data_IF_554049944031
#
_entry.id   IF_554049944031
#
_cell.length_a   1.000
_cell.length_b   1.000
_cell.length_c   1.000
_cell.angle_alpha   90.00
_cell.angle_beta   90.00
_cell.angle_gamma   90.00
#
_symmetry.space_group_name_H-M   'P 1'
#
loop_
_entity.id
_entity.type
_entity.pdbx_description
1 polymer ?
#
# COMPACT_ATOMS: atom_id res chain seq x y z
N UNK A 1 -8.52 10.98 4.33
CA UNK A 1 -7.92 10.71 5.57
C UNK A 1 -6.45 11.67 5.17
N UNK A 2 -5.96 11.59 6.36
CA UNK A 2 -4.32 13.04 6.59
C UNK A 2 -3.33 11.95 7.20
N UNK A 3 -3.40 11.16 7.16
CA UNK A 3 -2.77 9.95 7.91
C UNK A 3 -2.19 8.67 7.59
N UNK A 4 -1.59 8.03 7.68
CA UNK A 4 -1.16 6.78 6.76
C UNK A 4 -1.24 5.45 6.44
N UNK A 5 -1.49 4.94 5.05
CA UNK A 5 -2.68 4.21 4.91
C UNK A 5 -2.38 3.09 5.71
N UNK A 6 -1.74 2.80 6.81
CA UNK A 6 -1.47 1.41 7.34
C UNK A 6 -2.47 1.29 8.76
N UNK A 7 -3.20 0.48 8.83
CA UNK A 7 -4.11 0.71 10.34
C UNK A 7 -4.63 -1.53 11.06
N UNK A 8 -5.33 -1.30 11.60
CA UNK A 8 -5.80 -2.20 12.13
C UNK A 8 -7.28 -2.51 10.83
N UNK A 9 -6.97 -4.40 11.03
CA UNK A 9 -8.26 -4.37 10.08
C UNK A 9 -9.05 -5.27 10.91
N UNK A 10 -9.63 -5.57 11.92
CA UNK A 10 -10.62 -5.89 12.59
C UNK A 10 -11.42 -4.57 13.14
N UNK A 11 -10.16 -2.99 13.30
CA UNK A 11 -11.15 -1.96 13.92
C UNK A 11 -11.91 -1.42 12.81
N UNK A 12 -12.77 -0.69 13.16
CA UNK A 12 -13.82 -0.12 11.91
C UNK A 12 -13.09 1.26 11.53
N UNK A 13 -12.64 1.72 10.70
CA UNK A 13 -12.16 3.18 10.15
C UNK A 13 -12.62 4.31 11.14
N UNK A 14 -11.22 4.54 12.07
CA UNK A 14 -12.26 5.61 12.55
C UNK A 14 -11.84 7.07 12.05
N UNK A 15 -12.57 8.05 10.84
CA UNK A 15 -12.35 9.44 10.16
C UNK A 15 -11.80 10.13 11.50
N UNK A 16 -10.75 10.00 12.23
CA UNK A 16 -10.31 10.91 13.14
C UNK A 16 -9.99 12.52 12.34
N UNK A 17 -10.37 13.36 12.86
CA UNK A 17 -9.72 14.77 12.44
C UNK A 17 -8.44 15.74 12.51
N UNK A 18 -8.05 14.31 13.51
CA UNK A 18 -6.58 14.89 14.19
C UNK A 18 -5.83 13.72 13.35
N UNK A 19 -4.11 13.32 14.12
CA UNK A 19 -3.20 12.43 13.58
C UNK A 19 -3.62 11.30 14.45
N UNK A 20 -3.58 10.48 13.68
CA UNK A 20 -4.47 9.42 14.44
C UNK A 20 -3.24 8.86 15.80
N UNK A 21 -3.80 8.09 17.03
CA UNK A 21 -2.64 8.21 17.92
C UNK A 21 -1.95 7.18 18.18
N UNK A 22 -1.88 6.23 17.32
CA UNK A 22 -1.19 5.09 16.94
C UNK A 22 -0.42 5.73 16.11
N UNK A 23 -0.42 6.59 15.21
CA UNK A 23 0.77 6.70 14.03
C UNK A 23 2.01 8.00 14.47
N UNK A 24 3.30 7.30 14.19
CA UNK A 24 3.98 8.33 14.69
C UNK A 24 5.12 8.52 12.94
N UNK A 25 4.97 9.39 12.41
CA UNK A 25 6.07 9.95 11.22
C UNK A 25 7.61 10.08 12.22
N UNK A 26 8.25 9.53 11.03
CA UNK A 26 9.94 9.35 11.76
C UNK A 26 10.82 9.49 10.88
N UNK A 27 10.43 10.82 9.95
CA UNK A 27 11.12 11.32 8.94
C UNK A 27 11.10 10.45 7.57
N UNK A 28 12.05 10.60 6.88
CA UNK A 28 12.60 10.01 5.33
C UNK A 28 14.08 9.42 5.63
N UNK A 29 14.45 8.78 4.57
CA UNK A 29 15.89 8.66 3.99
C UNK A 29 16.09 8.50 2.33
N UNK A 30 17.59 9.08 2.57
CA UNK A 30 17.32 9.66 0.98
C UNK A 30 18.12 8.36 0.57
N UNK A 31 18.04 7.80 -0.69
CA UNK A 31 18.73 6.88 -1.11
C UNK A 31 20.11 7.55 -2.15
N UNK A 32 21.01 6.65 -3.02
CA UNK A 32 22.19 7.30 -3.68
C UNK A 32 21.63 8.16 -4.48
N UNK A 33 20.31 8.18 -5.05
CA UNK A 33 19.61 9.27 -5.91
C UNK A 33 18.82 10.13 -5.81
N UNK A 34 18.95 10.58 -4.44
CA UNK A 34 17.92 11.07 -3.55
C UNK A 34 16.39 11.01 -3.99
N UNK A 35 16.00 9.69 -3.44
CA UNK A 35 14.68 9.37 -3.84
C UNK A 35 13.99 9.08 -2.09
N UNK A 36 13.12 9.51 -1.84
CA UNK A 36 12.85 9.15 -0.87
C UNK A 36 12.18 7.55 -0.18
N UNK A 37 12.78 7.24 0.54
CA UNK A 37 12.31 6.33 1.51
C UNK A 37 11.34 7.11 2.85
N UNK A 38 10.12 6.74 3.06
CA UNK A 38 8.99 7.44 4.00
C UNK A 38 9.50 6.10 5.14
N UNK A 39 9.79 7.07 6.33
CA UNK A 39 9.76 6.38 7.48
C UNK A 39 8.53 6.52 8.27
N UNK A 40 7.83 5.54 8.66
CA UNK A 40 7.09 5.72 9.84
C UNK A 40 6.72 4.76 11.18
N UNK A 41 6.17 5.09 12.12
CA UNK A 41 6.01 4.29 12.97
C UNK A 41 3.87 3.78 13.43
N UNK A 42 3.86 2.37 13.64
CA UNK A 42 1.77 2.24 13.69
C UNK A 42 2.51 0.98 15.01
N UNK A 43 1.84 1.64 15.93
CA UNK A 43 2.26 0.86 17.37
C UNK A 43 3.91 0.84 17.19
N UNK A 44 3.91 -0.72 17.76
CA UNK A 44 5.25 -1.29 17.59
C UNK A 44 5.72 -1.37 15.93
N UNK A 45 5.74 -1.62 15.18
CA UNK A 45 5.74 -1.57 13.85
C UNK A 45 6.38 -0.47 13.55
N UNK A 46 8.02 -0.74 12.53
CA UNK A 46 8.61 0.42 12.09
C UNK A 46 8.38 0.51 10.77
N UNK A 47 8.14 0.86 9.60
CA UNK A 47 7.79 1.05 8.57
C UNK A 47 8.57 1.99 7.74
N UNK A 48 9.57 1.37 6.66
CA UNK A 48 9.88 2.10 5.20
C UNK A 48 8.96 1.30 4.14
N UNK A 49 8.14 2.69 3.67
CA UNK A 49 8.00 3.04 2.80
C UNK A 49 8.31 3.47 1.34
N UNK A 50 9.12 2.83 0.31
CA UNK A 50 9.96 3.18 -0.42
C UNK A 50 9.20 3.11 -1.97
N UNK A 51 8.90 4.38 -2.80
CA UNK A 51 8.42 4.51 -3.96
C UNK A 51 9.59 4.73 -5.05
N UNK A 52 9.54 4.04 -6.04
CA UNK A 52 10.30 4.35 -7.10
C UNK A 52 9.67 4.45 -8.53
N UNK A 53 9.87 5.02 -9.48
CA UNK A 53 9.43 5.42 -10.71
C UNK A 53 10.66 4.15 -11.32
N UNK A 54 10.02 3.26 -12.56
CA UNK A 54 10.60 2.28 -13.52
C UNK A 54 10.20 2.39 -14.55
N UNK A 55 10.82 1.79 -15.57
CA UNK A 55 10.57 1.70 -16.93
C UNK A 55 10.37 0.19 -17.38
N UNK A 56 9.44 -0.16 -17.69
CA UNK A 56 9.08 -1.49 -18.02
C UNK A 56 9.26 -1.95 -19.28
N UNK A 57 10.13 -2.93 -19.09
CA UNK A 57 11.24 -3.29 -20.17
C UNK A 57 10.81 -4.14 -21.26
N UNK A 58 9.33 -4.83 -21.64
CA UNK A 58 8.62 -5.18 -22.52
C UNK A 58 8.00 -4.24 -23.24
N UNK A 59 7.49 -3.19 -22.62
CA UNK A 59 6.39 -1.99 -23.22
C UNK A 59 7.09 -0.74 -23.22
N UNK A 60 8.16 -0.56 -22.33
CA UNK A 60 8.77 0.99 -22.29
C UNK A 60 8.21 1.73 -21.57
N UNK A 61 6.84 1.54 -20.99
CA UNK A 61 5.81 2.46 -20.44
C UNK A 61 6.75 2.29 -18.79
N UNK A 62 6.25 3.35 -18.19
CA UNK A 62 6.34 4.08 -16.73
C UNK A 62 5.42 3.46 -16.12
N UNK A 63 5.94 2.95 -14.84
CA UNK A 63 5.54 2.35 -13.58
C UNK A 63 6.03 3.03 -12.40
N UNK A 64 5.17 2.92 -11.28
CA UNK A 64 5.59 3.20 -10.20
C UNK A 64 6.00 1.67 -9.11
N UNK A 65 7.02 1.26 -8.59
CA UNK A 65 7.00 0.42 -7.69
C UNK A 65 7.38 0.54 -6.22
N UNK A 66 6.62 0.29 -5.73
CA UNK A 66 6.20 0.47 -3.94
C UNK A 66 7.10 -0.64 -3.22
N UNK A 67 7.92 -0.76 -2.12
CA UNK A 67 8.41 -1.62 -1.66
C UNK A 67 8.30 -1.44 0.25
N UNK A 68 7.17 -1.62 0.89
CA UNK A 68 6.94 -1.63 2.34
C UNK A 68 7.90 -2.63 3.29
N UNK A 69 9.01 -2.31 3.68
CA UNK A 69 9.28 -2.74 4.94
C UNK A 69 8.75 -2.91 6.28
N UNK A 70 8.43 -3.27 6.87
CA UNK A 70 7.77 -3.45 8.32
C UNK A 70 8.81 -4.41 9.27
N UNK A 71 9.56 -3.46 10.18
CA UNK A 71 10.04 -4.47 11.09
C UNK A 71 9.41 -4.38 12.88
N UNK A 72 9.42 -5.34 13.56
CA UNK A 72 8.58 -5.38 14.95
C UNK A 72 9.37 -6.46 15.10
N UNK A 73 8.93 -6.32 16.89
CA UNK A 73 9.87 -7.60 17.48
C UNK A 73 8.84 -8.04 18.32
N UNK A 74 7.13 -7.93 17.78
CA UNK A 74 6.42 -8.77 18.58
C UNK A 74 5.57 -9.30 17.21
N UNK A 75 4.74 -10.16 16.93
CA UNK A 75 3.88 -10.78 16.17
C UNK A 75 2.64 -9.78 16.57
N UNK A 76 1.82 -9.60 15.29
CA UNK A 76 1.08 -8.96 15.00
C UNK A 76 -0.12 -9.53 13.75
N UNK A 77 -1.18 -9.57 13.84
CA UNK A 77 -1.99 -9.93 12.99
C UNK A 77 -3.33 -9.30 12.67
N UNK A 78 -3.60 -8.87 11.47
CA UNK A 78 -5.31 -8.83 11.28
C UNK A 78 -4.77 -7.16 10.95
N UNK A 79 -3.77 -7.07 10.20
CA UNK A 79 -3.35 -5.93 9.70
C UNK A 79 -3.66 -5.38 7.87
N UNK A 80 -4.15 -4.45 7.80
CA UNK A 80 -4.22 -3.56 6.43
C UNK A 80 -3.63 -2.37 6.11
N UNK A 81 -3.31 -2.62 4.92
CA UNK A 81 -2.78 -1.39 4.07
C UNK A 81 -3.36 -1.24 2.86
N UNK A 82 -3.97 -0.25 2.84
CA UNK A 82 -4.96 0.62 1.76
C UNK A 82 -3.77 0.73 0.42
N UNK A 83 -3.68 0.34 -0.41
CA UNK A 83 -3.12 0.53 -1.93
C UNK A 83 -4.05 1.60 -2.74
N UNK A 84 -4.78 1.58 -2.79
CA UNK A 84 -5.28 2.31 -3.85
C UNK A 84 -7.10 2.79 -3.19
N UNK A 85 -7.81 4.03 -3.60
CA UNK A 85 -9.18 4.19 -3.23
C UNK A 85 -9.49 4.56 -4.63
N UNK A 86 -11.00 4.63 -5.35
CA UNK A 86 -11.49 4.94 -7.13
C UNK A 86 -12.57 4.51 -6.77
N UNK A 87 -13.28 4.48 -8.06
CA UNK A 87 -14.55 4.24 -8.33
C UNK A 87 -14.35 2.54 -9.78
N UNK A 88 -15.18 1.83 -9.81
CA UNK A 88 -14.98 0.68 -10.91
C UNK A 88 -13.64 -0.24 -10.24
N UNK A 89 -13.54 -0.26 -9.48
CA UNK A 89 -12.64 -1.30 -8.82
C UNK A 89 -12.77 -2.85 -9.67
N UNK A 90 -12.05 -3.63 -10.12
CA UNK A 90 -12.40 -4.62 -10.77
C UNK A 90 -10.89 -5.32 -10.76
N UNK A 91 -11.81 -6.77 -10.32
CA UNK A 91 -10.27 -7.97 -10.00
C UNK A 91 -10.12 -8.59 -11.31
N UNK A 92 -8.56 -8.37 -11.49
CA UNK A 92 -8.21 -8.73 -13.02
C UNK A 92 -7.80 -10.46 -12.52
N UNK A 93 -6.97 -10.70 -11.61
CA UNK A 93 -6.64 -12.20 -11.31
C UNK A 93 -6.44 -11.79 -9.94
N UNK A 94 -5.67 -13.17 -8.63
CA UNK A 94 -5.25 -12.81 -7.45
C UNK A 94 -4.42 -11.77 -7.02
N UNK A 95 -4.23 -11.09 -7.82
CA UNK A 95 -2.67 -10.73 -6.83
C UNK A 95 -3.12 -9.31 -7.68
N UNK A 96 -4.21 -8.55 -9.11
CA UNK A 96 -3.87 -7.79 -9.91
C UNK A 96 -5.64 -7.17 -9.43
N UNK A 97 -5.55 -5.92 -9.33
CA UNK A 97 -7.01 -5.29 -9.61
C UNK A 97 -6.80 -4.03 -10.56
N UNK A 98 -7.85 -3.62 -11.01
CA UNK A 98 -7.93 -1.77 -11.72
C UNK A 98 -8.53 -1.43 -11.75
N UNK A 99 -8.35 0.45 -11.27
CA UNK A 99 -9.79 0.63 -11.56
C UNK A 99 -9.97 1.35 -13.10
N UNK A 100 -11.60 1.98 -12.52
CA UNK A 100 -12.16 2.69 -13.75
C UNK A 100 -11.33 3.85 -14.41
N UNK A 101 -10.21 4.65 -13.92
CA UNK A 101 -9.39 5.66 -14.78
C UNK A 101 -7.93 4.97 -15.19
N UNK A 102 -8.25 3.06 -15.19
CA UNK A 102 -7.16 2.95 -16.04
C UNK A 102 -5.45 2.41 -15.23
N UNK A 103 -5.63 2.72 -13.96
CA UNK A 103 -4.80 2.33 -12.68
C UNK A 103 -5.02 1.01 -12.77
N UNK A 104 -3.82 0.07 -12.54
CA UNK A 104 -3.56 -1.27 -12.47
C UNK A 104 -2.26 -1.48 -11.18
N UNK A 105 -3.05 -2.03 -10.25
CA UNK A 105 -2.42 -2.47 -9.42
C UNK A 105 -2.09 -3.77 -9.02
N UNK A 106 -0.93 -4.19 -9.19
CA UNK A 106 -0.46 -5.84 -8.44
C UNK A 106 0.63 -5.79 -7.67
N UNK A 107 -0.16 -6.70 -6.78
CA UNK A 107 0.85 -7.41 -5.61
C UNK A 107 1.48 -8.54 -6.04
N UNK A 108 2.99 -8.42 -5.80
CA UNK A 108 3.98 -8.77 -6.20
C UNK A 108 4.74 -10.11 -5.12
N UNK A 109 4.10 -10.09 -4.16
CA UNK A 109 3.99 -10.67 -2.72
C UNK A 109 3.30 -11.70 -2.14
N UNK A 110 3.25 -12.40 -1.43
CA UNK A 110 2.37 -13.47 -1.00
C UNK A 110 0.80 -12.91 -0.35
N UNK A 111 0.95 -11.46 0.17
CA UNK A 111 -0.39 -11.53 0.79
C UNK A 111 -1.47 -11.48 0.28
N UNK A 112 -2.64 -10.85 0.70
CA UNK A 112 -3.81 -11.41 0.28
C UNK A 112 -4.65 -9.73 -0.01
N UNK A 113 -5.18 -9.52 -1.11
CA UNK A 113 -6.02 -7.94 -1.51
C UNK A 113 -7.16 -8.87 -0.91
N UNK A 114 -8.08 -7.44 -0.64
CA UNK A 114 -9.28 -6.85 -0.18
C UNK A 114 -9.92 -5.85 -0.45
N UNK A 115 -11.23 -5.59 -1.28
CA UNK A 115 -12.26 -4.38 -1.50
C UNK A 115 -12.79 -4.40 -0.43
N UNK A 116 -12.55 -3.54 0.46
CA UNK A 116 -14.00 -2.82 1.01
C UNK A 116 -14.55 -1.57 0.67
N UNK A 117 -15.78 -1.32 1.04
CA UNK A 117 -16.37 0.05 0.36
C UNK A 117 -18.13 -0.36 0.51
N UNK A 118 -18.99 0.98 0.48
CA UNK A 118 -20.21 0.65 -0.18
C UNK A 118 -20.30 1.07 -1.86
N UNK A 119 -21.65 0.46 -2.44
CA UNK A 119 -21.57 1.42 -3.90
C UNK A 119 -20.60 1.44 -4.63
N UNK A 120 -20.23 2.04 -5.66
CA UNK A 120 -19.36 2.14 -7.14
C UNK A 120 -17.29 2.63 -6.53
N UNK A 121 -17.74 3.29 -5.45
CA UNK A 121 -16.43 3.80 -4.33
C UNK A 121 -15.61 3.03 -3.84
N UNK A 122 -14.91 1.94 -3.53
CA UNK A 122 -14.23 0.90 -2.96
C UNK A 122 -12.31 1.28 -2.62
N UNK A 123 -12.10 1.02 -1.68
CA UNK A 123 -10.85 1.19 -0.95
C UNK A 123 -10.32 -0.43 -1.25
N UNK A 124 -8.67 -0.31 -1.97
CA UNK A 124 -8.50 -2.33 -2.17
C UNK A 124 -7.23 -1.96 -1.10
N UNK A 125 -7.41 -2.75 -0.32
CA UNK A 125 -6.46 -2.98 1.13
C UNK A 125 -5.65 -4.23 0.68
N UNK A 126 -4.06 -4.44 0.92
CA UNK A 126 -3.16 -5.69 1.36
C UNK A 126 -3.98 -6.08 3.11
N UNK A 127 -4.39 -7.28 3.40
CA UNK A 127 -4.47 -7.96 4.18
C UNK A 127 -3.48 -8.62 4.96
N UNK A 128 -2.61 -9.05 6.10
CA UNK A 128 -1.01 -8.89 6.31
C UNK A 128 -1.09 -9.44 7.93
N UNK A 129 -0.18 -10.01 8.27
CA UNK A 129 0.60 -10.47 9.22
C UNK A 129 1.83 -9.83 9.44
N UNK A 130 2.40 -9.50 10.61
CA UNK A 130 3.79 -9.18 10.94
C UNK A 130 4.47 -10.39 11.66
N UNK A 131 5.41 -10.66 11.61
CA UNK A 131 5.92 -11.82 12.35
C UNK A 131 7.62 -10.82 13.15
N UNK A 132 7.84 -11.37 14.34
CA UNK A 132 8.96 -10.90 14.70
C UNK A 132 9.87 -10.69 13.94
N UNK A 133 11.35 -9.78 13.15
CA UNK A 133 11.85 -9.49 12.58
C UNK A 133 11.44 -8.60 11.48
N UNK A 134 11.82 -9.00 9.97
CA UNK A 134 11.28 -8.21 8.87
C UNK A 134 10.61 -8.83 8.08
N UNK A 135 9.40 -7.98 7.83
CA UNK A 135 8.11 -8.39 6.71
C UNK A 135 8.84 -7.24 5.53
N UNK A 136 7.80 -8.04 4.22
CA UNK A 136 8.15 -6.96 3.39
C UNK A 136 6.57 -7.05 2.11
N UNK A 137 5.75 -6.07 1.80
CA UNK A 137 4.97 -6.03 0.86
C UNK A 137 6.01 -5.14 -0.85
N UNK A 138 5.39 -5.63 -1.94
CA UNK A 138 5.64 -5.10 -2.94
C UNK A 138 4.79 -4.96 -3.75
N UNK A 139 4.80 -3.53 -4.50
CA UNK A 139 3.24 -3.59 -5.50
C UNK A 139 3.86 -2.61 -6.35
N UNK A 140 3.25 -2.99 -7.54
CA UNK A 140 3.53 -1.80 -8.82
C UNK A 140 2.23 -1.59 -9.12
N UNK A 141 2.21 -0.20 -9.60
CA UNK A 141 0.77 0.86 -10.44
C UNK A 141 1.56 1.08 -11.33
N UNK A 142 0.63 0.56 -12.71
CA UNK A 142 0.77 0.96 -14.03
C UNK A 142 -0.44 1.88 -14.23
N UNK A 143 -0.43 2.68 -15.64
CA UNK A 143 -1.62 3.45 -15.14
C UNK A 143 -1.77 2.89 -17.41
N UNK A 144 -2.55 1.90 -17.39
CA UNK A 144 -2.85 1.63 -18.45
C UNK A 144 -4.12 2.74 -19.19
N UNK A 145 -3.18 3.22 -20.76
CA UNK A 145 -3.91 3.35 -21.76
C UNK A 145 -5.69 3.58 -21.42
N UNK A 146 -6.51 4.29 -21.31
CA UNK A 146 -7.79 4.34 -21.35
C UNK A 146 -8.27 3.96 -23.19
N UNK A 147 -8.82 2.76 -23.15
CA UNK A 147 -9.25 2.13 -24.19
C UNK A 147 -9.93 3.35 -25.31
N UNK A 148 -9.33 3.83 -26.41
CA UNK A 148 -10.12 4.60 -27.29
C UNK A 148 -11.79 4.06 -27.36
#
# INVERSE_FOLDING_TARGET
SNGPDLDDAIRPWVVDDGRPPRHRFLGYELDELRRPAFRYRFEDIVVNDYVVDRIDSEDGQAFLQRTITMSSRSERSGLRLRVASGSGLTQVDANTFQLADGLRIQLQTGQRLESIGVDDRRDLHVLFDVSPGKSTIDLTYHWLEKGQ
#
